data_IF_122638682191
#
_entry.id   IF_122638682191
#
_cell.length_a   1.000
_cell.length_b   1.000
_cell.length_c   1.000
_cell.angle_alpha   90.00
_cell.angle_beta   90.00
_cell.angle_gamma   90.00
#
_symmetry.space_group_name_H-M   'P 1'
#
loop_
_entity.id
_entity.type
_entity.pdbx_description
1 polymer ?
#
# COMPACT_ATOMS: atom_id res chain seq x y z
N UNK A 1 8.10 9.39 64.46
CA UNK A 1 7.52 9.45 66.19
C UNK A 1 7.88 10.91 67.19
N UNK A 2 7.09 11.52 67.81
CA UNK A 2 7.94 12.61 68.49
C UNK A 2 7.44 12.27 70.64
N UNK A 3 8.25 12.84 71.26
CA UNK A 3 8.36 11.96 72.22
C UNK A 3 7.22 12.71 72.63
N UNK A 4 7.49 12.72 74.88
CA UNK A 4 6.65 13.15 75.33
C UNK A 4 6.99 14.32 75.88
N UNK A 5 7.92 14.90 75.32
CA UNK A 5 9.12 16.43 75.36
C UNK A 5 8.93 16.97 73.89
N UNK A 6 7.88 16.47 73.13
CA UNK A 6 8.27 16.76 71.58
C UNK A 6 8.96 17.16 71.00
N UNK A 7 9.95 16.09 71.51
CA UNK A 7 11.04 16.20 70.57
C UNK A 7 11.18 15.25 69.51
N UNK A 8 11.99 15.05 68.01
CA UNK A 8 11.65 14.50 67.55
C UNK A 8 12.29 12.47 67.49
N UNK A 9 11.89 11.61 68.58
CA UNK A 9 12.67 10.67 68.28
C UNK A 9 12.88 9.77 67.35
N UNK A 10 12.85 10.18 65.73
CA UNK A 10 12.68 9.65 65.28
C UNK A 10 11.91 9.35 63.44
N UNK A 11 12.21 8.86 62.79
CA UNK A 11 11.03 8.66 61.30
C UNK A 11 10.19 7.04 61.52
N UNK A 12 8.95 7.43 61.25
CA UNK A 12 8.24 6.09 61.31
C UNK A 12 8.71 5.94 59.58
N UNK A 13 9.10 4.72 59.35
CA UNK A 13 9.04 3.96 57.87
C UNK A 13 8.59 2.86 57.47
N UNK A 14 7.19 2.89 56.91
CA UNK A 14 6.35 1.93 56.59
C UNK A 14 6.40 1.51 55.13
N UNK A 15 6.90 0.02 55.13
CA UNK A 15 7.39 -0.94 54.07
C UNK A 15 5.94 -1.33 53.52
N UNK A 16 5.66 -0.91 52.44
CA UNK A 16 4.60 -1.39 51.71
C UNK A 16 5.19 -2.48 50.75
N UNK A 17 4.43 -3.61 50.28
CA UNK A 17 4.66 -4.42 49.70
C UNK A 17 4.40 -3.95 48.27
N UNK A 18 5.17 -4.46 47.22
CA UNK A 18 4.96 -4.17 45.83
C UNK A 18 5.57 -4.92 44.67
N UNK A 19 5.45 -6.12 45.19
CA UNK A 19 6.23 -7.16 43.66
C UNK A 19 5.12 -7.15 42.98
N UNK A 20 3.60 -6.90 43.77
CA UNK A 20 2.57 -7.26 42.30
C UNK A 20 2.65 -6.33 41.33
N UNK A 21 2.47 -4.97 42.23
CA UNK A 21 2.57 -3.82 40.83
C UNK A 21 3.47 -3.93 39.69
N UNK A 22 4.75 -4.19 40.62
CA UNK A 22 6.22 -4.05 39.92
C UNK A 22 5.98 -5.18 38.38
N UNK A 23 5.26 -6.55 38.92
CA UNK A 23 5.23 -7.77 38.15
C UNK A 23 4.23 -7.06 37.11
N UNK A 24 3.01 -6.33 37.23
CA UNK A 24 2.03 -5.84 36.10
C UNK A 24 2.71 -5.06 35.46
N UNK A 25 3.61 -3.80 35.96
CA UNK A 25 4.71 -3.02 34.94
C UNK A 25 5.49 -3.63 34.35
N UNK A 26 5.87 -4.52 34.34
CA UNK A 26 6.85 -5.20 33.91
C UNK A 26 6.15 -6.28 32.50
N UNK A 27 5.09 -6.68 33.01
CA UNK A 27 4.04 -7.32 31.73
C UNK A 27 3.55 -6.58 30.90
N UNK A 28 3.60 -5.18 31.08
CA UNK A 28 2.93 -4.04 30.58
C UNK A 28 3.83 -4.03 29.58
N UNK A 29 5.14 -3.23 30.10
CA UNK A 29 6.41 -2.93 29.65
C UNK A 29 6.85 -3.80 27.91
N UNK A 30 6.75 -5.25 28.38
CA UNK A 30 7.14 -6.00 27.76
C UNK A 30 6.28 -6.55 26.53
N UNK A 31 4.70 -6.32 26.77
CA UNK A 31 3.76 -6.15 25.62
C UNK A 31 3.97 -4.39 24.66
N UNK A 32 4.47 -3.46 25.48
CA UNK A 32 4.67 -2.79 24.90
C UNK A 32 6.02 -2.34 24.15
N UNK A 33 6.79 -2.72 24.09
CA UNK A 33 8.33 -3.23 23.83
C UNK A 33 7.86 -3.78 22.34
N UNK A 34 7.10 -5.39 21.78
CA UNK A 34 6.30 -6.03 21.15
C UNK A 34 6.16 -5.38 20.23
N UNK A 35 4.84 -4.28 21.11
CA UNK A 35 3.90 -3.28 19.73
C UNK A 35 4.50 -2.66 19.29
N UNK A 36 5.65 -1.60 19.60
CA UNK A 36 7.11 -1.17 19.23
C UNK A 36 7.77 -1.86 18.02
N UNK A 37 8.31 -2.98 18.52
CA UNK A 37 8.79 -4.01 17.70
C UNK A 37 8.23 -4.55 16.57
N UNK A 38 6.79 -4.11 16.20
CA UNK A 38 6.54 -4.31 15.00
C UNK A 38 5.21 -5.46 15.69
N UNK A 39 5.26 -6.08 16.63
CA UNK A 39 4.72 -7.39 17.29
C UNK A 39 3.15 -6.99 17.96
N UNK A 40 2.27 -6.65 16.98
CA UNK A 40 0.92 -6.80 17.17
C UNK A 40 -0.06 -7.43 17.77
N UNK A 41 0.93 -8.96 17.94
CA UNK A 41 -0.06 -10.46 18.11
C UNK A 41 0.06 -10.26 19.52
N UNK A 42 1.13 -9.69 21.06
CA UNK A 42 0.90 -9.89 22.29
C UNK A 42 -0.36 -9.11 22.48
N UNK A 43 -0.79 -9.35 23.75
CA UNK A 43 -2.04 -8.43 24.85
C UNK A 43 -1.76 -9.67 26.09
N UNK A 44 -1.88 -8.30 27.20
CA UNK A 44 -1.79 -7.84 28.23
C UNK A 44 -3.23 -8.69 28.92
N UNK A 45 -2.46 -9.62 29.46
CA UNK A 45 -3.69 -10.74 30.68
C UNK A 45 -4.33 -10.05 31.80
N UNK A 46 -5.71 -9.78 31.38
CA UNK A 46 -6.44 -8.42 32.45
C UNK A 46 -6.98 -9.41 33.87
N UNK A 47 -6.42 -11.00 33.74
CA UNK A 47 -6.94 -11.51 34.87
C UNK A 47 -6.29 -10.76 36.64
N UNK A 48 -6.76 -10.73 37.14
CA UNK A 48 -5.87 -10.72 38.96
C UNK A 48 -5.80 -9.22 38.80
N UNK A 49 -6.16 -7.91 37.73
CA UNK A 49 -5.47 -6.95 37.70
C UNK A 49 -6.79 -6.49 38.06
N UNK A 50 -6.93 -5.12 38.84
CA UNK A 50 -7.88 -4.38 39.33
C UNK A 50 -7.36 -2.66 38.92
N UNK A 51 -8.31 -2.27 38.66
CA UNK A 51 -8.50 -0.45 39.04
C UNK A 51 -7.67 -0.15 37.98
N UNK A 52 -6.48 0.33 38.07
CA UNK A 52 -5.74 1.39 36.83
C UNK A 52 -5.24 0.10 36.14
N UNK A 53 -4.48 -0.63 36.73
CA UNK A 53 -3.87 -1.84 35.95
C UNK A 53 -4.64 -2.38 35.21
N UNK A 54 -5.90 -2.69 35.42
CA UNK A 54 -6.79 -3.30 34.35
C UNK A 54 -7.60 -2.65 32.89
N UNK A 55 -7.69 -1.28 33.54
CA UNK A 55 -7.76 -0.22 32.60
C UNK A 55 -6.64 0.10 31.42
N UNK A 56 -5.56 0.49 32.02
CA UNK A 56 -4.87 0.39 31.22
C UNK A 56 -4.16 -0.61 30.56
N UNK A 57 -4.25 -2.18 30.92
CA UNK A 57 -4.32 -2.85 29.89
C UNK A 57 -4.66 -3.42 29.05
N UNK A 58 -6.55 -2.62 29.40
CA UNK A 58 -7.34 -3.21 28.41
C UNK A 58 -7.35 -2.03 27.22
N UNK A 59 -6.53 -0.44 27.81
CA UNK A 59 -6.18 0.35 26.56
C UNK A 59 -5.34 0.29 25.72
N UNK A 60 -3.92 -0.44 26.20
CA UNK A 60 -3.23 -0.85 25.45
C UNK A 60 -3.18 -2.42 24.39
N UNK A 61 -4.05 -2.62 24.91
CA UNK A 61 -4.50 -4.20 24.07
C UNK A 61 -5.83 -3.67 22.77
N UNK A 62 -6.49 -2.47 23.26
CA UNK A 62 -7.06 -2.00 22.20
C UNK A 62 -6.66 -0.95 20.93
N UNK A 63 -4.86 -0.73 21.53
CA UNK A 63 -4.30 0.43 20.41
C UNK A 63 -3.50 -0.79 19.74
N UNK A 64 -3.31 -2.02 20.70
CA UNK A 64 -2.47 -2.90 19.73
C UNK A 64 -3.63 -3.20 18.20
N UNK A 65 -4.53 -3.56 19.00
CA UNK A 65 -5.90 -3.92 18.49
C UNK A 65 -6.10 -3.35 17.03
N UNK A 66 -6.31 -2.20 16.87
CA UNK A 66 -6.76 -0.46 16.08
C UNK A 66 -5.19 -0.27 15.24
N UNK A 67 -4.09 -0.88 15.55
CA UNK A 67 -2.65 -0.26 14.94
C UNK A 67 -2.58 -1.79 13.56
N UNK A 68 -2.97 -3.56 14.23
CA UNK A 68 -3.51 -4.06 13.19
C UNK A 68 -4.08 -4.20 12.53
N UNK A 69 -4.99 -3.84 12.81
CA UNK A 69 -5.98 -3.53 11.59
C UNK A 69 -5.55 -2.24 10.91
N UNK A 70 -5.03 -1.52 10.83
CA UNK A 70 -4.66 -0.12 10.40
C UNK A 70 -3.28 -0.83 9.34
N UNK A 71 -2.78 -1.51 10.30
CA UNK A 71 -1.65 -2.30 9.30
C UNK A 71 -1.87 -3.39 8.21
N UNK A 72 -3.35 -3.98 8.56
CA UNK A 72 -3.84 -4.96 7.87
C UNK A 72 -4.85 -4.24 6.58
N UNK A 73 -5.42 -3.30 6.50
CA UNK A 73 -5.81 -2.38 5.52
C UNK A 73 -4.93 -1.57 4.72
N UNK A 74 -3.52 -1.14 5.32
CA UNK A 74 -2.58 -1.08 4.25
C UNK A 74 -2.35 -2.03 3.65
N UNK A 75 -1.91 -3.67 4.03
CA UNK A 75 -1.85 -4.83 3.27
C UNK A 75 -2.65 -4.84 2.28
N UNK A 76 -3.73 -4.67 2.69
CA UNK A 76 -4.62 -5.15 1.51
C UNK A 76 -4.99 -4.08 0.03
N UNK A 77 -4.93 -2.43 0.78
CA UNK A 77 -4.87 -1.54 -0.11
C UNK A 77 -3.49 -1.73 -1.30
N UNK A 78 -2.51 -2.21 -0.51
CA UNK A 78 -1.18 -2.29 -1.69
C UNK A 78 -1.64 -3.49 -2.44
N UNK A 79 -2.13 -4.93 -2.04
CA UNK A 79 -2.38 -6.05 -2.78
C UNK A 79 -3.30 -5.37 -4.14
N UNK A 80 -4.34 -4.72 -3.38
CA UNK A 80 -4.99 -4.02 -4.91
C UNK A 80 -4.40 -3.03 -5.66
N UNK A 81 -3.63 -2.75 -5.07
CA UNK A 81 -2.88 -1.64 -6.12
C UNK A 81 -1.51 -2.46 -6.98
N UNK A 82 -1.30 -3.54 -6.58
CA UNK A 82 -0.60 -4.37 -7.21
C UNK A 82 -1.16 -5.32 -8.38
N UNK A 83 -2.22 -5.90 -7.91
CA UNK A 83 -3.14 -6.47 -8.79
C UNK A 83 -3.50 -4.95 -10.28
N UNK A 84 -4.14 -4.42 -9.86
CA UNK A 84 -4.24 -2.74 -10.93
C UNK A 84 -2.70 -2.75 -11.62
N UNK A 85 -1.80 -2.52 -10.95
CA UNK A 85 -0.82 -2.05 -12.18
C UNK A 85 -0.49 -3.30 -12.40
N UNK A 86 -0.71 -4.67 -12.51
CA UNK A 86 -0.55 -5.53 -13.14
C UNK A 86 -1.47 -5.70 -14.26
N UNK A 87 -2.72 -5.16 -14.08
CA UNK A 87 -3.52 -5.34 -15.21
C UNK A 87 -3.99 -4.38 -16.05
N UNK A 88 -2.81 -2.98 -15.53
CA UNK A 88 -2.49 -1.98 -16.36
C UNK A 88 -1.30 -2.34 -17.25
N UNK A 89 -0.48 -3.07 -16.76
CA UNK A 89 0.60 -3.28 -17.55
C UNK A 89 0.37 -4.90 -18.96
N UNK A 90 -0.56 -5.47 -18.16
CA UNK A 90 -0.99 -6.37 -19.79
C UNK A 90 -1.83 -5.62 -20.21
N UNK A 91 -2.46 -4.88 -20.06
CA UNK A 91 -3.18 -3.79 -21.07
C UNK A 91 -2.64 -2.72 -21.79
N UNK A 92 -1.29 -2.32 -21.67
CA UNK A 92 -0.42 -1.48 -22.25
C UNK A 92 0.26 -2.45 -23.33
N UNK A 93 0.56 -3.77 -23.08
CA UNK A 93 1.27 -4.52 -23.86
C UNK A 93 0.25 -4.92 -24.86
N UNK A 94 -1.12 -5.07 -24.66
CA UNK A 94 -2.02 -5.65 -25.76
C UNK A 94 -2.33 -3.91 -26.23
N UNK A 95 -2.13 -2.72 -26.13
CA UNK A 95 -2.73 -1.50 -26.41
C UNK A 95 -1.24 -1.33 -27.41
N UNK A 96 0.23 -1.57 -27.23
CA UNK A 96 1.12 -1.57 -28.03
C UNK A 96 1.43 -2.59 -28.94
N UNK A 97 0.76 -3.31 -29.17
CA UNK A 97 0.39 -4.68 -30.17
C UNK A 97 -0.17 -4.25 -31.23
N UNK A 98 -1.50 -3.74 -30.93
CA UNK A 98 -2.34 -3.21 -31.43
C UNK A 98 -2.26 -1.68 -32.37
N UNK A 99 -1.53 -1.10 -31.81
CA UNK A 99 -0.42 -0.12 -32.34
C UNK A 99 0.24 -0.10 -33.37
N UNK A 100 1.29 -1.07 -33.25
CA UNK A 100 1.95 -1.66 -34.21
C UNK A 100 1.17 -2.16 -35.46
N UNK A 101 0.28 -3.19 -35.04
CA UNK A 101 0.06 -4.00 -36.24
C UNK A 101 -1.30 -2.71 -36.66
N UNK A 102 -1.92 -1.50 -36.28
CA UNK A 102 -2.79 -0.40 -37.05
C UNK A 102 -1.18 0.26 -37.45
N UNK A 103 -0.18 0.57 -37.07
CA UNK A 103 0.79 1.19 -38.08
C UNK A 103 1.17 0.38 -39.33
N UNK A 104 1.25 -0.88 -39.46
CA UNK A 104 1.54 -1.45 -40.26
C UNK A 104 0.28 -1.81 -41.52
N UNK A 105 -0.98 -1.93 -41.01
CA UNK A 105 -2.00 -1.82 -41.83
C UNK A 105 -1.82 -0.17 -42.30
N UNK A 106 -1.52 1.08 -41.77
CA UNK A 106 -1.63 2.38 -42.65
C UNK A 106 -0.64 1.99 -43.47
N UNK A 107 0.79 1.54 -43.12
CA UNK A 107 1.99 1.47 -44.26
C UNK A 107 1.65 0.64 -45.57
N UNK A 108 0.89 -0.37 -45.36
CA UNK A 108 0.32 -0.92 -46.27
C UNK A 108 -0.83 -0.27 -47.14
N UNK A 109 -1.66 0.46 -46.69
CA UNK A 109 -3.01 1.30 -47.40
C UNK A 109 -2.14 2.66 -47.93
N UNK A 110 -0.76 2.68 -47.28
CA UNK A 110 -0.21 3.96 -47.86
C UNK A 110 0.72 3.61 -49.02
N UNK A 111 1.49 2.58 -49.38
CA UNK A 111 2.01 1.71 -50.39
C UNK A 111 0.69 1.41 -51.29
N UNK A 112 -0.39 0.71 -50.82
CA UNK A 112 -1.52 0.77 -52.31
C UNK A 112 -1.65 1.72 -52.89
N UNK A 113 -1.89 3.20 -51.91
CA UNK A 113 -2.15 4.28 -52.31
C UNK A 113 -0.96 4.99 -53.74
N UNK A 114 0.52 4.52 -53.21
CA UNK A 114 1.29 5.27 -54.00
C UNK A 114 1.41 4.33 -55.26
N UNK A 115 0.80 2.96 -54.97
CA UNK A 115 0.94 2.24 -56.56
C UNK A 115 -0.45 2.58 -57.53
N UNK A 116 -1.44 2.82 -56.63
CA UNK A 116 -2.26 3.45 -57.50
C UNK A 116 -2.62 4.80 -57.71
N UNK A 117 -1.50 5.62 -57.75
CA UNK A 117 -1.36 6.64 -57.51
C UNK A 117 -0.49 6.97 -59.23
N UNK A 118 0.29 6.05 -59.11
CA UNK A 118 0.87 5.31 -60.31
C UNK A 118 0.33 5.20 -61.35
N UNK A 119 -0.42 4.07 -61.42
CA UNK A 119 -1.28 3.98 -62.11
C UNK A 119 -2.67 4.42 -62.73
N UNK A 120 -2.61 5.39 -62.17
CA UNK A 120 -3.99 6.28 -62.60
C UNK A 120 -2.68 7.37 -63.21
N UNK A 121 -1.94 7.27 -63.18
CA UNK A 121 -0.89 8.45 -63.99
C UNK A 121 -0.59 8.20 -65.04
N UNK A 122 -0.28 6.59 -65.45
CA UNK A 122 0.36 5.99 -66.59
C UNK A 122 -0.94 5.72 -67.11
N UNK A 123 -1.98 5.89 -66.52
CA UNK A 123 -3.34 5.82 -67.44
C UNK A 123 -3.72 6.87 -68.03
N UNK A 124 -3.44 8.23 -67.03
CA UNK A 124 -3.65 9.52 -68.09
C UNK A 124 -2.51 9.54 -68.78
N UNK A 125 -1.42 9.46 -69.10
CA UNK A 125 -0.45 9.40 -69.64
C UNK A 125 -0.67 8.68 -71.13
N UNK A 126 -1.44 7.52 -70.78
CA UNK A 126 -1.46 6.95 -71.62
C UNK A 126 -3.09 7.38 -72.91
N UNK A 127 -3.55 7.67 -72.25
CA UNK A 127 -5.04 8.46 -72.40
C UNK A 127 -4.67 9.25 -73.63
N UNK A 128 -3.52 10.21 -73.47
CA UNK A 128 -3.17 11.58 -74.00
C UNK A 128 -2.87 11.24 -75.16
N UNK A 129 -1.75 10.03 -74.81
CA UNK A 129 -0.96 9.60 -76.31
C UNK A 129 -1.84 9.03 -77.10
N UNK A 130 -2.82 8.24 -76.65
CA UNK A 130 -3.64 7.94 -77.80
C UNK A 130 -4.48 9.04 -77.99
N UNK A 131 -4.48 9.80 -77.77
CA UNK A 131 -5.70 11.23 -78.45
C UNK A 131 -4.62 11.77 -79.26
N UNK A 132 -3.30 11.51 -79.03
CA UNK A 132 -2.42 12.47 -80.06
C UNK A 132 -2.49 11.41 -81.56
N UNK A 133 -2.45 10.69 -80.83
CA UNK A 133 -2.22 9.05 -82.29
C UNK A 133 -3.52 9.31 -83.30
N UNK A 134 -4.54 9.70 -82.29
CA UNK A 134 -6.31 9.61 -83.68
C UNK A 134 -6.14 11.04 -83.89
N UNK A 135 -5.50 12.13 -83.68
CA UNK A 135 -5.40 13.67 -84.33
C UNK A 135 -4.33 13.51 -85.29
N UNK A 136 -3.19 12.44 -85.35
CA UNK A 136 -2.59 12.50 -86.49
C UNK A 136 -3.06 11.63 -87.73
#
# INVERSE_FOLDING_TARGET
MLGHGGERIGTVMEWKERTQEVAVEREMQAVLTAVTGDDLTRRIRLDGKRGFFAALGAGVNRLADNLAEVVSRVKTTAREIALGAEEITVGNSNLSTRTEEQSSSLEETASSMEQMTTTVKQTADNAAQANQLALA
#
